data_IF_235399340166
#
_entry.id   IF_235399340166
#
_cell.length_a   1.000
_cell.length_b   1.000
_cell.length_c   1.000
_cell.angle_alpha   90.00
_cell.angle_beta   90.00
_cell.angle_gamma   90.00
#
_symmetry.space_group_name_H-M   'P 1'
#
loop_
_entity.id
_entity.type
_entity.pdbx_description
1 polymer ?
#
# COMPACT_ATOMS: atom_id res chain seq x y z
N UNK A 1 -10.31 -15.79 -8.87
CA UNK A 1 -9.07 -15.28 -8.19
C UNK A 1 -8.87 -15.83 -6.50
N UNK A 2 -7.79 -16.14 -6.47
CA UNK A 2 -7.57 -15.90 -4.43
C UNK A 2 -6.35 -15.00 -4.34
N UNK A 3 -6.67 -14.43 -3.42
CA UNK A 3 -5.87 -13.07 -2.70
C UNK A 3 -4.96 -14.03 -1.62
N UNK A 4 -4.43 -14.22 -1.20
CA UNK A 4 -3.23 -14.46 -0.20
C UNK A 4 -2.73 -12.84 0.48
N UNK A 5 -3.07 -13.10 1.49
CA UNK A 5 -2.90 -11.41 2.30
C UNK A 5 -2.89 -11.91 3.94
N UNK A 6 -2.50 -10.55 4.36
CA UNK A 6 -2.33 -10.02 6.01
C UNK A 6 -3.10 -8.71 6.41
N UNK A 7 -4.53 -8.83 7.07
CA UNK A 7 -5.38 -7.36 7.19
C UNK A 7 -4.93 -6.08 7.93
N UNK A 8 -3.61 -6.62 7.85
CA UNK A 8 -2.67 -5.28 8.38
C UNK A 8 -1.41 -4.99 7.34
N UNK A 9 -0.93 -5.88 6.39
CA UNK A 9 -0.11 -5.61 5.33
C UNK A 9 -0.29 -4.52 4.51
N UNK A 10 0.30 -3.14 4.65
CA UNK A 10 0.36 -2.20 3.57
C UNK A 10 0.33 -2.33 2.47
N UNK A 11 1.31 -3.06 1.39
CA UNK A 11 1.15 -3.92 0.60
C UNK A 11 -0.42 -4.46 0.02
N UNK A 12 -0.73 -5.11 0.66
CA UNK A 12 -2.12 -5.84 0.59
C UNK A 12 -3.03 -4.96 0.58
N UNK A 13 -3.36 -3.63 1.27
CA UNK A 13 -4.08 -2.79 1.12
C UNK A 13 -4.11 -1.98 0.10
N UNK A 14 -3.04 -2.12 -0.65
CA UNK A 14 -2.94 -1.40 -1.64
C UNK A 14 -3.39 -1.89 -3.40
N UNK A 15 -3.59 -3.72 -2.64
CA UNK A 15 -4.18 -4.52 -3.96
C UNK A 15 -5.44 -4.56 -3.68
N UNK A 16 -6.14 -4.55 -1.94
CA UNK A 16 -7.47 -4.63 -1.39
C UNK A 16 -8.23 -3.50 -2.33
N UNK A 17 -7.16 -1.89 -2.15
CA UNK A 17 -7.92 -0.60 -2.77
C UNK A 17 -8.50 -1.20 -4.30
N UNK A 18 -7.91 -1.71 -5.21
CA UNK A 18 -7.75 -1.87 -6.35
C UNK A 18 -8.50 -2.84 -6.34
N UNK A 19 -9.25 -3.82 -5.80
CA UNK A 19 -10.01 -4.80 -6.18
C UNK A 19 -11.25 -4.18 -6.14
N UNK A 20 -11.40 -3.26 -4.86
CA UNK A 20 -12.64 -2.67 -4.73
C UNK A 20 -12.80 -1.14 -5.31
N UNK A 21 -11.79 -0.73 -5.75
CA UNK A 21 -12.06 0.25 -6.84
C UNK A 21 -12.79 -0.48 -8.51
N UNK A 22 -12.44 -1.38 -8.84
CA UNK A 22 -12.75 -2.35 -9.90
C UNK A 22 -14.27 -3.08 -9.53
N UNK A 23 -14.32 -3.42 -8.37
CA UNK A 23 -15.30 -4.36 -8.26
C UNK A 23 -15.05 -5.63 -8.67
N UNK A 24 -13.88 -6.11 -8.91
CA UNK A 24 -13.41 -7.48 -8.90
C UNK A 24 -13.80 -8.53 -7.68
N UNK A 25 -14.44 -9.48 -7.75
CA UNK A 25 -14.75 -10.48 -6.92
C UNK A 25 -13.22 -11.58 -6.84
N UNK A 26 -13.05 -11.77 -5.43
CA UNK A 26 -12.03 -12.57 -5.02
C UNK A 26 -12.47 -13.72 -3.75
N UNK A 27 -11.71 -14.35 -3.78
CA UNK A 27 -11.43 -15.74 -2.66
C UNK A 27 -10.24 -15.08 -1.50
N UNK A 28 -10.83 -14.40 -0.44
CA UNK A 28 -9.66 -14.11 0.61
C UNK A 28 -8.98 -14.94 0.75
N UNK A 29 -7.95 -15.09 1.36
CA UNK A 29 -7.10 -16.47 1.92
C UNK A 29 -5.78 -15.12 2.63
N UNK A 30 -6.73 -15.31 4.19
CA UNK A 30 -5.85 -14.23 5.09
C UNK A 30 -4.72 -15.69 5.42
N UNK A 31 -3.40 -15.21 5.50
CA UNK A 31 -2.21 -16.01 5.99
C UNK A 31 -2.40 -16.81 7.23
N UNK A 32 -3.34 -17.07 7.87
CA UNK A 32 -3.36 -17.23 9.34
C UNK A 32 -4.40 -18.74 8.86
N UNK A 33 -4.05 -19.82 9.87
CA UNK A 33 -4.53 -20.48 9.58
C UNK A 33 -4.01 -21.53 9.10
N UNK A 34 -4.10 -23.09 9.37
CA UNK A 34 -3.39 -24.44 9.58
C UNK A 34 -2.92 -24.79 7.78
N UNK A 35 -2.44 -25.17 7.23
CA UNK A 35 -1.62 -24.99 6.02
C UNK A 35 -1.33 -24.10 5.26
N UNK A 36 -2.32 -22.77 5.40
CA UNK A 36 -2.02 -21.42 4.52
C UNK A 36 -0.57 -21.27 4.35
N UNK A 37 0.33 -21.16 5.22
CA UNK A 37 1.86 -20.87 5.51
C UNK A 37 2.46 -21.55 4.09
N UNK A 38 2.10 -22.63 4.29
CA UNK A 38 2.06 -23.79 3.00
C UNK A 38 2.52 -23.53 1.82
N UNK A 39 0.74 -23.58 1.23
CA UNK A 39 -0.01 -23.34 0.43
C UNK A 39 0.92 -21.97 -0.44
N UNK A 40 0.83 -21.16 0.47
CA UNK A 40 1.46 -19.69 0.00
C UNK A 40 2.84 -19.48 -0.51
N UNK A 41 3.79 -20.17 0.55
CA UNK A 41 5.05 -20.67 0.40
C UNK A 41 5.41 -21.44 -1.19
N UNK A 42 4.52 -22.37 -1.19
CA UNK A 42 4.46 -22.86 -2.22
C UNK A 42 4.40 -22.51 -3.61
N UNK A 43 2.95 -21.13 -3.72
CA UNK A 43 3.10 -20.55 -4.41
C UNK A 43 4.29 -19.48 -4.98
N UNK A 44 4.75 -19.17 -3.49
CA UNK A 44 5.58 -17.77 -3.44
C UNK A 44 7.02 -18.09 -2.45
N UNK A 45 8.05 -19.12 -2.60
CA UNK A 45 9.28 -19.23 -2.00
C UNK A 45 9.43 -18.35 -1.42
N UNK A 46 9.88 -16.64 -1.55
CA UNK A 46 10.11 -15.53 -1.08
C UNK A 46 9.76 -15.27 -0.42
N UNK A 47 8.50 -15.58 0.53
CA UNK A 47 7.67 -15.30 1.80
C UNK A 47 7.32 -14.08 1.92
N UNK A 48 7.05 -13.03 0.47
CA UNK A 48 6.13 -12.09 1.14
C UNK A 48 4.57 -12.16 -0.09
N UNK A 49 3.76 -10.94 0.50
CA UNK A 49 2.17 -11.38 0.34
C UNK A 49 1.95 -9.56 -0.12
N UNK A 50 1.14 -9.37 -0.80
CA UNK A 50 -0.18 -10.06 -1.15
C UNK A 50 0.58 -10.96 -2.43
N UNK A 51 0.14 -11.94 -2.14
CA UNK A 51 -0.34 -12.97 -3.75
C UNK A 51 -1.27 -13.35 -4.49
N UNK A 52 -1.58 -13.05 -5.73
CA UNK A 52 -2.89 -13.45 -6.43
C UNK A 52 -2.35 -15.01 -7.28
N UNK A 53 -3.51 -15.54 -6.82
CA UNK A 53 -3.53 -17.03 -7.70
C UNK A 53 -4.82 -16.61 -8.57
N UNK A 54 -4.57 -16.95 -10.23
CA UNK A 54 -5.64 -16.66 -10.59
C UNK A 54 -5.55 -18.57 -11.16
N UNK A 55 -6.97 -19.15 -10.75
CA UNK A 55 -6.86 -20.54 -11.39
C UNK A 55 -7.55 -20.80 -12.49
N UNK A 56 -7.94 -19.90 -13.22
CA UNK A 56 -8.83 -19.81 -14.76
C UNK A 56 -7.55 -19.87 -15.61
N UNK A 57 -6.59 -19.15 -15.58
CA UNK A 57 -5.32 -18.38 -16.25
C UNK A 57 -3.93 -19.55 -16.24
N UNK A 58 -4.28 -20.21 -14.64
CA UNK A 58 -3.15 -20.97 -14.17
C UNK A 58 -1.57 -19.98 -13.76
N UNK A 59 -2.18 -18.64 -12.88
CA UNK A 59 -1.30 -17.96 -13.33
C UNK A 59 -0.94 -17.51 -11.31
N UNK A 60 0.27 -17.17 -11.03
CA UNK A 60 0.40 -16.63 -9.98
C UNK A 60 1.67 -15.58 -10.09
N UNK A 61 1.02 -14.06 -9.63
CA UNK A 61 1.09 -13.36 -9.28
C UNK A 61 1.52 -12.48 -8.52
N UNK A 62 2.85 -11.86 -7.99
CA UNK A 62 3.03 -11.37 -7.01
C UNK A 62 3.34 -9.75 -7.01
N UNK A 63 4.10 -9.01 -6.19
CA UNK A 63 4.10 -7.65 -6.25
C UNK A 63 3.15 -6.79 -6.47
N UNK A 64 2.58 -5.77 -5.30
CA UNK A 64 1.13 -5.48 -5.03
C UNK A 64 1.17 -4.39 -6.58
N UNK A 65 2.14 -3.92 -7.53
CA UNK A 65 2.12 -3.03 -8.09
C UNK A 65 1.72 -3.85 -9.64
N UNK A 66 2.11 -5.32 -9.51
CA UNK A 66 1.89 -5.78 -10.77
C UNK A 66 0.69 -6.35 -10.34
N UNK A 67 -0.02 -7.25 -9.41
CA UNK A 67 -1.43 -7.45 -9.17
C UNK A 67 -1.89 -6.36 -9.36
N UNK A 68 -1.91 -5.26 -9.23
CA UNK A 68 -2.94 -3.87 -10.44
C UNK A 68 -2.62 -3.99 -11.00
N UNK A 69 -1.59 -4.08 -12.10
CA UNK A 69 -1.35 -4.11 -13.59
C UNK A 69 -2.15 -5.33 -14.19
N UNK A 70 -2.01 -6.77 -13.57
CA UNK A 70 -2.80 -7.76 -13.95
C UNK A 70 -4.40 -7.49 -13.87
N UNK A 71 -4.88 -6.93 -13.00
CA UNK A 71 -6.01 -6.98 -13.19
C UNK A 71 -7.20 -5.81 -13.72
N UNK A 72 -5.88 -4.44 -14.19
CA UNK A 72 -6.61 -4.14 -14.94
C UNK A 72 -5.79 -4.47 -16.28
N UNK A 73 -5.22 -5.21 -16.77
CA UNK A 73 -5.47 -6.57 -18.02
C UNK A 73 -6.03 -7.34 -18.43
N UNK A 74 -6.54 -8.27 -16.73
CA UNK A 74 -7.03 -9.61 -17.38
C UNK A 74 -8.61 -9.68 -17.04
N UNK A 75 -8.67 -8.59 -16.07
CA UNK A 75 -10.30 -8.25 -15.41
C UNK A 75 -11.12 -6.64 -15.16
N UNK A 76 -10.66 -6.51 -16.66
CA UNK A 76 -11.04 -4.79 -17.14
C UNK A 76 -12.29 -4.60 -16.67
N UNK A 77 -12.85 -3.30 -15.74
CA UNK A 77 -13.64 -2.46 -15.08
C UNK A 77 -13.87 -1.32 -15.27
N UNK A 78 -14.45 -0.31 -14.44
CA UNK A 78 -14.35 1.39 -14.28
C UNK A 78 -13.38 1.81 -14.19
N UNK A 79 -12.14 0.87 -13.18
CA UNK A 79 -10.95 1.28 -12.93
C UNK A 79 -10.23 1.59 -13.56
N UNK A 80 -8.95 2.39 -13.97
CA UNK A 80 -7.88 2.49 -14.68
C UNK A 80 -6.77 3.21 -13.94
N UNK A 81 -6.11 1.78 -13.43
CA UNK A 81 -4.48 2.17 -12.62
C UNK A 81 -3.69 2.81 -13.26
N UNK A 82 -3.76 2.59 -14.58
CA UNK A 82 -2.59 2.85 -15.48
C UNK A 82 -3.61 3.80 -16.12
N UNK A 83 -3.22 4.89 -16.98
CA UNK A 83 -3.56 5.99 -17.81
C UNK A 83 -3.28 5.38 -19.49
N UNK A 84 -3.87 5.80 -20.26
CA UNK A 84 -3.64 5.37 -21.75
C UNK A 84 -2.87 6.44 -22.20
N UNK A 85 -2.52 7.58 -21.81
CA UNK A 85 -1.53 8.67 -22.16
C UNK A 85 0.03 8.01 -21.36
N UNK A 86 1.02 8.03 -22.24
CA UNK A 86 2.19 7.08 -22.04
C UNK A 86 3.03 7.68 -20.99
N UNK A 87 3.10 8.94 -21.12
CA UNK A 87 3.82 9.80 -20.03
C UNK A 87 3.14 9.94 -19.03
N UNK A 88 1.53 10.54 -19.23
CA UNK A 88 1.13 10.11 -17.75
C UNK A 88 1.21 8.57 -16.92
N UNK A 89 1.09 7.49 -17.63
CA UNK A 89 1.51 6.06 -17.45
C UNK A 89 3.23 5.92 -16.27
N UNK A 90 3.77 6.69 -17.14
CA UNK A 90 5.31 6.94 -16.56
C UNK A 90 5.08 7.77 -15.38
N UNK A 91 4.65 8.99 -14.97
CA UNK A 91 4.35 9.81 -13.93
C UNK A 91 3.10 8.73 -12.99
N UNK A 92 2.30 8.24 -12.83
CA UNK A 92 1.76 6.86 -12.36
C UNK A 92 2.90 5.84 -11.89
N UNK A 93 3.23 5.82 -12.44
CA UNK A 93 4.58 4.51 -11.83
C UNK A 93 5.76 4.85 -11.33
N UNK A 94 6.15 6.25 -11.72
CA UNK A 94 7.25 6.82 -10.95
C UNK A 94 6.58 7.57 -9.35
N UNK A 95 5.47 7.76 -9.30
CA UNK A 95 4.69 8.16 -8.16
C UNK A 95 4.39 6.88 -7.27
N UNK A 96 4.06 6.47 -7.67
CA UNK A 96 3.94 4.53 -6.99
C UNK A 96 5.20 4.13 -6.41
N UNK A 97 6.00 4.30 -7.29
CA UNK A 97 7.56 3.44 -6.80
C UNK A 97 8.10 4.72 -5.86
N UNK A 98 7.80 6.08 -5.78
CA UNK A 98 8.17 6.91 -4.78
C UNK A 98 6.70 6.60 -3.28
N UNK A 99 5.89 6.15 -3.71
CA UNK A 99 5.38 5.89 -2.00
C UNK A 99 5.95 4.55 -1.93
N UNK A 100 6.10 3.67 -2.38
CA UNK A 100 6.70 2.57 -2.25
C UNK A 100 8.21 2.35 -1.48
N UNK A 101 9.02 3.49 -2.27
CA UNK A 101 10.27 3.25 -1.63
C UNK A 101 10.59 4.00 -0.73
N UNK A 102 9.97 5.47 -0.82
CA UNK A 102 10.49 6.48 0.19
C UNK A 102 9.60 6.66 1.04
N UNK A 103 8.56 5.98 1.27
CA UNK A 103 7.29 6.55 2.27
C UNK A 103 7.34 5.05 3.05
N UNK A 104 6.87 4.28 2.49
CA UNK A 104 7.19 2.95 3.02
C UNK A 104 7.72 2.08 3.27
N UNK A 105 8.53 2.00 2.57
CA UNK A 105 9.90 1.41 3.19
C UNK A 105 10.36 1.51 4.43
N UNK A 106 11.01 2.95 4.38
CA UNK A 106 11.62 3.36 5.63
C UNK A 106 10.43 3.35 7.22
N UNK A 107 8.93 3.05 6.72
CA UNK A 107 7.94 2.78 7.74
C UNK A 107 8.35 1.96 7.76
N UNK A 108 8.12 0.90 7.00
CA UNK A 108 8.48 -0.87 7.46
C UNK A 108 9.33 -0.75 8.47
N UNK A 109 10.65 -0.25 7.82
CA UNK A 109 12.08 -0.23 8.71
C UNK A 109 11.77 0.15 10.01
N UNK A 110 10.80 0.72 10.31
CA UNK A 110 10.76 1.52 11.51
C UNK A 110 9.83 0.92 12.52
N UNK A 111 8.57 0.04 11.68
CA UNK A 111 7.76 -0.70 12.44
C UNK A 111 8.41 -2.26 12.66
N UNK A 112 9.91 -2.69 11.72
CA UNK A 112 10.87 -3.57 12.51
C UNK A 112 10.62 -4.01 13.42
N UNK A 113 11.89 -2.70 13.14
CA UNK A 113 12.50 -2.53 14.87
C UNK A 113 12.06 -2.37 15.84
N UNK A 114 10.67 -1.59 15.98
CA UNK A 114 9.93 -2.15 16.85
C UNK A 114 9.22 -3.41 17.59
N UNK A 115 9.20 -3.83 16.50
CA UNK A 115 8.91 -6.15 16.79
C UNK A 115 10.39 -6.20 17.35
N UNK A 116 11.44 -5.92 16.99
CA UNK A 116 12.85 -6.76 17.15
C UNK A 116 13.15 -6.59 19.36
N UNK A 117 13.57 -7.95 19.64
CA UNK A 117 14.03 -7.42 21.02
C UNK A 117 14.91 -6.27 20.89
N UNK A 118 14.53 -5.87 22.21
CA UNK A 118 15.12 -4.59 22.65
C UNK A 118 16.97 -4.37 22.40
N UNK A 119 18.00 -5.13 22.84
CA UNK A 119 18.87 -5.74 22.67
C UNK A 119 19.16 -5.52 21.20
N UNK A 120 18.20 -6.01 20.12
CA UNK A 120 18.53 -6.00 18.86
C UNK A 120 18.15 -4.74 18.28
N UNK A 121 17.86 -3.90 18.76
CA UNK A 121 16.81 -2.92 18.09
C UNK A 121 18.13 -1.62 17.33
N UNK A 122 18.12 -0.89 16.17
CA UNK A 122 18.74 -0.09 15.52
C UNK A 122 18.52 1.25 15.69
N UNK A 123 18.69 1.96 16.35
CA UNK A 123 18.30 3.32 16.55
C UNK A 123 18.62 4.22 15.70
N UNK A 124 20.14 3.84 14.88
CA UNK A 124 20.58 4.70 13.77
C UNK A 124 19.67 4.55 12.57
N UNK A 125 18.82 3.27 12.71
CA UNK A 125 18.58 2.85 11.10
C UNK A 125 17.03 3.93 10.92
N UNK A 126 16.65 3.65 12.22
CA UNK A 126 15.12 4.28 12.84
C UNK A 126 15.28 5.74 12.20
N UNK A 127 16.43 6.61 12.81
CA UNK A 127 16.51 8.27 12.72
C UNK A 127 16.92 8.08 11.01
N UNK A 128 17.77 7.35 10.13
CA UNK A 128 17.61 7.36 8.77
C UNK A 128 16.54 7.14 8.11
N UNK A 129 15.35 6.44 8.30
CA UNK A 129 14.38 6.43 8.10
C UNK A 129 13.56 7.03 8.34
N UNK A 130 13.21 7.43 9.52
CA UNK A 130 12.39 9.02 9.78
C UNK A 130 13.07 10.40 9.26
N UNK A 131 14.31 10.53 8.60
CA UNK A 131 15.37 11.71 7.79
C UNK A 131 14.90 11.12 6.62
N UNK A 132 14.33 10.21 5.89
CA UNK A 132 14.34 9.74 4.50
C UNK A 132 12.27 10.00 4.46
N UNK A 133 11.43 9.74 5.26
CA UNK A 133 10.26 10.30 5.50
C UNK A 133 10.04 11.56 5.11
N UNK A 134 10.58 12.09 6.16
CA UNK A 134 10.92 13.48 6.00
C UNK A 134 11.27 14.24 4.58
N UNK A 135 12.15 13.78 3.83
CA UNK A 135 12.63 13.94 2.57
C UNK A 135 11.49 13.79 1.57
N UNK A 136 10.87 12.98 1.63
CA UNK A 136 9.89 11.98 0.97
C UNK A 136 8.30 13.14 1.15
N UNK A 137 8.24 13.45 2.69
CA UNK A 137 6.72 14.72 2.23
C UNK A 137 7.31 16.31 2.00
N UNK A 138 8.59 16.44 2.44
CA UNK A 138 8.75 17.79 2.05
C UNK A 138 8.92 17.68 -0.04
N UNK A 139 9.02 16.76 -0.24
CA UNK A 139 9.20 16.28 -1.74
C UNK A 139 7.59 16.01 -2.23
N UNK A 140 7.14 15.74 -1.32
CA UNK A 140 5.21 14.89 -2.04
C UNK A 140 4.63 16.55 -2.11
N UNK A 141 4.83 17.15 -0.69
CA UNK A 141 3.75 18.96 -1.03
C UNK A 141 4.32 19.48 -1.88
N UNK A 142 5.42 19.39 -2.86
CA UNK A 142 5.26 20.21 -3.76
C UNK A 142 4.83 19.73 -4.81
N UNK A 143 4.69 18.04 -4.92
CA UNK A 143 4.17 17.45 -6.24
C UNK A 143 2.45 17.26 -5.68
N UNK A 144 2.13 17.24 -5.14
CA UNK A 144 0.64 16.93 -4.72
C UNK A 144 -0.48 18.64 -5.19
N UNK A 145 -1.13 18.09 -5.72
CA UNK A 145 -2.10 19.21 -6.18
C UNK A 145 -3.22 19.35 -4.95
N UNK A 146 -3.29 20.63 -4.92
CA UNK A 146 -4.15 21.10 -3.74
C UNK A 146 -5.93 20.31 -3.89
N UNK A 147 -5.57 19.75 -5.01
CA UNK A 147 -6.90 18.94 -5.54
C UNK A 147 -6.90 18.00 -5.98
N UNK A 148 -7.62 17.29 -6.92
CA UNK A 148 -7.15 15.75 -7.90
C UNK A 148 -6.84 14.90 -7.16
N UNK A 149 -6.11 14.12 -7.52
CA UNK A 149 -5.20 12.69 -7.06
C UNK A 149 -3.78 12.80 -7.21
N UNK A 150 -3.03 11.54 -6.91
CA UNK A 150 -1.32 11.75 -6.92
C UNK A 150 -0.90 12.28 -8.39
N UNK A 151 -1.33 11.69 -9.54
CA UNK A 151 -1.40 12.07 -10.68
C UNK A 151 -2.82 13.17 -11.87
N UNK A 152 -3.24 13.75 -11.71
CA UNK A 152 -4.24 14.46 -12.43
C UNK A 152 -5.38 14.34 -11.52
N UNK A 153 -6.94 14.08 -12.49
CA UNK A 153 -7.66 14.40 -12.00
C UNK A 153 -8.63 12.99 -11.56
N UNK A 154 -8.17 11.73 -12.15
CA UNK A 154 -8.58 10.05 -11.34
C UNK A 154 -7.49 9.64 -10.87
N UNK A 155 -8.03 8.55 -9.84
CA UNK A 155 -7.21 7.67 -8.82
C UNK A 155 -7.26 6.81 -9.78
N UNK A 156 -5.84 6.21 -9.14
CA UNK A 156 -4.81 5.71 -9.89
C UNK A 156 -4.31 4.44 -9.19
N UNK A 157 -2.86 3.59 -9.43
CA UNK A 157 -2.11 3.12 -9.03
C UNK A 157 -1.27 3.83 -7.91
N UNK A 158 -1.24 5.43 -8.14
CA UNK A 158 0.00 5.91 -7.57
C UNK A 158 -0.59 6.33 -6.30
N UNK A 159 -2.14 6.26 -6.33
CA UNK A 159 -3.35 6.61 -5.03
C UNK A 159 -3.44 5.11 -4.38
N UNK A 160 -3.55 4.12 -5.05
CA UNK A 160 -3.46 2.98 -4.22
C UNK A 160 -2.38 2.71 -3.50
N UNK A 161 -1.56 3.22 -4.02
CA UNK A 161 -0.21 3.30 -3.25
C UNK A 161 0.29 4.22 -2.15
N UNK A 162 -0.24 5.23 -2.47
CA UNK A 162 -0.30 6.11 -1.55
C UNK A 162 -1.16 6.61 -0.39
N UNK A 163 -2.29 5.54 -0.21
CA UNK A 163 -3.09 5.41 0.85
C UNK A 163 -2.55 4.33 2.08
N UNK A 164 -2.12 3.77 1.79
CA UNK A 164 -1.54 2.98 2.75
C UNK A 164 -0.20 3.32 3.39
N UNK A 165 0.62 3.81 2.48
CA UNK A 165 1.54 4.57 2.41
C UNK A 165 2.13 5.45 3.65
N UNK A 166 0.78 6.46 3.43
CA UNK A 166 1.37 7.63 3.92
C UNK A 166 0.03 7.17 5.54
N UNK A 167 -1.00 6.90 5.63
CA UNK A 167 -1.81 6.28 6.26
C UNK A 167 -1.10 5.59 7.93
N UNK A 168 0.32 5.07 7.10
CA UNK A 168 1.07 3.76 8.40
C UNK A 168 2.39 5.43 8.93
N UNK A 169 2.61 6.02 7.47
CA UNK A 169 3.75 6.73 8.03
C UNK A 169 3.39 7.96 9.03
N UNK A 170 2.23 8.90 8.58
CA UNK A 170 1.43 9.65 9.12
C UNK A 170 1.34 9.24 11.13
N UNK A 171 1.50 7.60 11.50
CA UNK A 171 1.06 7.37 12.80
C UNK A 171 2.49 7.06 13.43
N UNK A 172 3.22 7.09 12.74
CA UNK A 172 4.71 6.93 12.82
C UNK A 172 5.69 8.17 13.27
N UNK A 173 5.76 9.05 12.00
CA UNK A 173 5.96 10.46 11.53
C UNK A 173 5.41 11.12 11.07
N UNK A 174 4.57 12.06 11.88
CA UNK A 174 3.01 12.35 11.53
C UNK A 174 3.41 13.94 10.66
N UNK A 175 3.17 13.99 9.43
CA UNK A 175 2.48 14.68 8.46
C UNK A 175 3.19 16.26 8.67
N UNK A 176 2.15 16.80 9.77
CA UNK A 176 2.42 18.08 10.01
C UNK A 176 2.03 19.05 9.34
N UNK A 177 1.77 20.74 9.93
CA UNK A 177 1.44 21.85 9.55
C UNK A 177 2.21 22.05 8.22
N UNK A 178 3.86 21.43 8.03
CA UNK A 178 4.29 21.95 7.62
C UNK A 178 4.31 21.51 6.36
N UNK A 179 3.47 20.57 5.86
CA UNK A 179 2.66 19.67 4.49
C UNK A 179 1.26 19.61 4.45
N UNK A 180 0.50 21.19 4.19
CA UNK A 180 -0.97 20.77 4.08
C UNK A 180 -1.64 20.30 2.76
N UNK A 181 -0.61 20.23 1.97
CA UNK A 181 -1.48 19.11 0.62
C UNK A 181 -1.36 18.10 0.80
N UNK A 182 0.08 17.41 1.55
CA UNK A 182 0.07 16.31 1.99
C UNK A 182 -0.88 15.76 2.58
N UNK A 183 -0.84 16.31 3.83
CA UNK A 183 -2.45 16.20 4.63
C UNK A 183 -3.56 16.53 4.14
N UNK A 184 -3.91 17.19 3.46
CA UNK A 184 -5.37 17.47 2.52
C UNK A 184 -5.25 16.23 1.93
N UNK A 185 -4.34 15.68 0.83
CA UNK A 185 -4.69 14.66 0.21
C UNK A 185 -4.84 13.28 1.58
N UNK A 186 -4.10 13.06 1.93
CA UNK A 186 -4.36 11.81 2.92
C UNK A 186 -5.79 11.78 2.99
N UNK A 187 -6.35 13.33 3.63
CA UNK A 187 -7.56 12.79 4.15
C UNK A 187 -8.95 13.03 3.13
N UNK A 188 -8.24 13.14 1.86
CA UNK A 188 -8.67 12.72 0.18
C UNK A 188 -9.16 11.09 0.47
N UNK A 189 -7.90 10.72 0.70
CA UNK A 189 -7.63 9.31 0.28
C UNK A 189 -8.61 8.80 1.29
N UNK A 190 -8.96 8.62 2.71
CA UNK A 190 -9.30 7.95 3.74
C UNK A 190 -10.66 8.51 3.57
N UNK A 191 -11.22 9.15 2.76
CA UNK A 191 -12.67 9.36 2.50
C UNK A 191 -12.88 9.08 1.43
N UNK A 192 -12.04 8.00 0.51
CA UNK A 192 -12.50 7.04 -0.16
C UNK A 192 -13.19 5.86 0.03
N UNK A 193 -14.11 5.74 -0.86
CA UNK A 193 -15.05 4.29 0.07
C UNK A 193 -13.79 2.97 -0.13
N UNK A 194 -13.38 2.67 -1.04
CA UNK A 194 -12.04 1.55 -1.71
C UNK A 194 -11.48 1.38 0.02
N UNK A 195 -10.29 3.12 0.40
CA UNK A 195 -10.08 3.08 1.36
C UNK A 195 -10.21 2.65 2.78
N UNK A 196 -11.89 3.17 2.78
CA UNK A 196 -12.31 3.19 4.00
C UNK A 196 -13.11 1.84 4.46
N UNK A 197 -13.29 1.23 3.26
CA UNK A 197 -13.76 -0.20 3.19
C UNK A 197 -12.52 -1.21 4.05
N UNK A 198 -11.56 -1.28 3.37
CA UNK A 198 -9.71 -1.42 4.10
C UNK A 198 -9.49 -0.92 5.59
N UNK A 199 -9.86 0.28 5.67
CA UNK A 199 -9.53 0.63 7.18
C UNK A 199 -11.00 0.27 8.23
N UNK A 200 -12.01 -0.50 7.70
CA UNK A 200 -13.03 -0.85 8.42
C UNK A 200 -12.57 -2.26 8.83
N UNK A 201 -12.06 -3.00 7.64
CA UNK A 201 -11.94 -4.67 7.60
C UNK A 201 -10.80 -4.64 8.72
N UNK A 202 -9.54 -3.60 8.56
CA UNK A 202 -8.64 -3.68 9.75
C UNK A 202 -8.64 -3.77 11.14
N UNK A 203 -9.95 -3.16 11.55
CA UNK A 203 -10.04 -3.15 12.78
C UNK A 203 -10.08 -3.77 13.90
N UNK A 204 -10.19 -5.25 13.62
CA UNK A 204 -10.34 -6.64 14.34
C UNK A 204 -8.59 -6.86 14.61
N UNK A 205 -7.97 -6.82 13.78
CA UNK A 205 -6.32 -6.45 13.49
C UNK A 205 -5.48 -5.21 14.20
N UNK A 206 -6.04 -4.58 14.37
CA UNK A 206 -5.26 -2.96 14.65
C UNK A 206 -4.73 -3.02 15.79
N UNK A 207 -5.08 -3.75 17.44
CA UNK A 207 -4.23 -4.04 18.17
C UNK A 207 -2.96 -4.68 18.16
N UNK A 208 -2.76 -5.24 17.15
CA UNK A 208 -1.57 -6.30 16.87
C UNK A 208 -0.35 -4.88 16.11
N UNK A 209 -0.77 -3.75 15.66
CA UNK A 209 -0.34 -2.71 15.00
C UNK A 209 1.03 -1.76 16.03
N UNK A 210 2.23 -2.10 16.21
CA UNK A 210 2.92 -1.53 17.36
C UNK A 210 2.55 -0.11 17.62
N UNK A 211 2.41 0.31 16.79
CA UNK A 211 1.64 1.82 16.90
C UNK A 211 0.77 2.49 17.04
N UNK A 212 -0.58 1.40 17.35
CA UNK A 212 -1.82 1.49 17.04
C UNK A 212 -2.27 2.49 18.34
N UNK A 213 -1.56 2.78 19.15
CA UNK A 213 -1.96 3.73 20.37
C UNK A 213 -1.24 5.03 20.04
N UNK A 214 -0.61 5.22 19.28
CA UNK A 214 0.35 6.76 18.98
C UNK A 214 -0.47 7.93 18.72
#
# INVERSE_FOLDING_TARGET
>A
MILYYHPLSSYCWKVLIAFYENGTPFTPRMLEGEGVAQEWLALWPIGKFPVLRDSTRDMTVAEASIIIEYLATHEPGTFRPIPLNPDAALQVRMMDRLFDNYVMTPMQAIVADRLRPADSRDPYGVEQARALIAKAYALLETRIGAQGWAVGDNFTLADCAAAPALFYADRIAPIGSDHPRLAAYLARLVARPSFARVLMEKEPWWPMFPFANG
#
